data_IF_552404422149
#
_entry.id   IF_552404422149
#
_cell.length_a   1.000
_cell.length_b   1.000
_cell.length_c   1.000
_cell.angle_alpha   90.00
_cell.angle_beta   90.00
_cell.angle_gamma   90.00
#
_symmetry.space_group_name_H-M   'P 1'
#
loop_
_entity.id
_entity.type
_entity.pdbx_description
1 polymer ?
#
# COMPACT_ATOMS: atom_id res chain seq x y z
N UNK A 1 -1.51 26.11 -19.31
CA UNK A 1 -1.83 26.53 -18.49
C UNK A 1 -2.23 25.91 -17.33
N UNK A 2 -1.16 24.26 -17.14
CA UNK A 2 -0.98 23.67 -15.76
C UNK A 2 0.39 23.56 -15.58
N UNK A 3 1.40 23.97 -16.37
CA UNK A 3 2.77 24.78 -15.79
C UNK A 3 2.97 26.08 -15.10
N UNK A 4 2.51 26.94 -15.89
CA UNK A 4 2.06 28.03 -15.04
C UNK A 4 1.77 28.17 -13.74
N UNK A 5 0.38 27.66 -13.58
CA UNK A 5 -0.63 27.46 -12.20
C UNK A 5 0.68 26.72 -11.44
N UNK A 6 1.47 25.43 -11.72
CA UNK A 6 2.17 24.82 -10.71
C UNK A 6 3.61 26.28 -10.61
N UNK A 7 3.86 26.69 -11.42
CA UNK A 7 4.88 27.85 -11.04
C UNK A 7 4.69 28.45 -10.58
N UNK A 8 2.95 29.23 -10.19
CA UNK A 8 2.11 29.79 -9.20
C UNK A 8 2.01 29.27 -7.90
N UNK A 9 2.54 27.58 -7.46
CA UNK A 9 2.46 27.73 -5.88
C UNK A 9 1.25 26.18 -6.29
N UNK A 10 0.34 26.30 -6.68
CA UNK A 10 -0.53 25.77 -7.14
C UNK A 10 -0.01 23.82 -6.86
N UNK A 11 -0.58 23.23 -6.13
CA UNK A 11 0.32 21.99 -5.60
C UNK A 11 -0.59 20.49 -6.12
N UNK A 12 -1.72 21.14 -6.47
CA UNK A 12 -2.46 19.82 -7.87
C UNK A 12 -2.01 19.88 -9.42
N UNK A 13 -1.28 21.35 -9.61
CA UNK A 13 -0.58 21.19 -10.71
C UNK A 13 0.56 21.12 -10.90
N UNK A 14 1.45 21.03 -9.94
CA UNK A 14 2.74 20.19 -9.91
C UNK A 14 2.68 18.92 -9.87
N UNK A 15 1.76 18.16 -9.09
CA UNK A 15 1.35 16.72 -9.60
C UNK A 15 1.26 16.42 -11.18
N UNK A 16 0.41 17.41 -11.89
CA UNK A 16 -0.03 17.32 -13.53
C UNK A 16 1.23 16.84 -14.16
N UNK A 17 2.33 18.63 -13.41
CA UNK A 17 3.27 18.61 -14.50
C UNK A 17 4.66 17.87 -13.86
N UNK A 18 4.61 17.49 -13.08
CA UNK A 18 5.78 16.47 -12.61
C UNK A 18 4.76 14.92 -13.22
N UNK A 19 4.02 14.21 -12.96
CA UNK A 19 3.00 13.20 -14.32
C UNK A 19 3.61 13.40 -15.83
N UNK A 20 3.36 14.75 -16.13
CA UNK A 20 3.49 15.02 -18.13
C UNK A 20 5.48 14.98 -17.83
N UNK A 21 6.22 15.48 -17.20
CA UNK A 21 7.71 15.32 -16.87
C UNK A 21 8.23 13.64 -16.87
N UNK A 22 7.20 13.22 -16.10
CA UNK A 22 7.71 11.42 -15.86
C UNK A 22 7.36 10.90 -17.61
N UNK A 23 5.79 10.96 -17.93
CA UNK A 23 5.49 10.22 -19.24
C UNK A 23 6.43 10.65 -20.63
N UNK A 24 7.48 11.72 -20.12
CA UNK A 24 8.54 11.75 -21.62
C UNK A 24 9.46 11.65 -20.54
N UNK A 25 9.79 10.91 -19.67
CA UNK A 25 11.09 10.25 -19.13
C UNK A 25 12.03 11.16 -18.69
N UNK A 26 11.57 12.61 -18.41
CA UNK A 26 12.34 13.71 -18.16
C UNK A 26 12.09 13.24 -16.24
N UNK A 27 12.73 12.16 -16.25
CA UNK A 27 12.93 12.37 -14.63
C UNK A 27 13.43 13.02 -13.58
N UNK A 28 14.38 13.91 -13.61
CA UNK A 28 14.73 14.36 -13.20
C UNK A 28 13.90 15.71 -12.89
N UNK A 29 13.40 16.52 -14.10
CA UNK A 29 12.49 17.45 -13.89
C UNK A 29 10.99 17.01 -12.91
N UNK A 30 10.43 15.57 -13.17
CA UNK A 30 9.22 15.20 -12.64
C UNK A 30 9.86 15.13 -11.22
N UNK A 31 11.12 14.02 -10.62
CA UNK A 31 11.33 14.73 -9.30
C UNK A 31 11.37 16.26 -8.53
N UNK A 32 11.87 16.73 -9.64
CA UNK A 32 11.77 18.09 -8.73
C UNK A 32 10.16 19.07 -8.29
N UNK A 33 9.04 18.54 -9.53
CA UNK A 33 8.00 18.98 -9.18
C UNK A 33 7.32 18.21 -8.12
N UNK A 34 7.58 16.78 -7.98
CA UNK A 34 7.11 16.45 -7.34
C UNK A 34 7.39 16.49 -5.68
N UNK A 35 8.73 16.93 -5.76
CA UNK A 35 9.59 17.65 -4.36
C UNK A 35 8.40 18.60 -3.72
N UNK A 36 8.52 19.53 -5.08
CA UNK A 36 7.79 21.03 -4.63
C UNK A 36 6.06 20.83 -4.40
N UNK A 37 5.42 19.88 -4.80
CA UNK A 37 4.36 19.42 -3.93
C UNK A 37 4.28 19.22 -2.75
N UNK A 38 5.33 17.67 -2.58
CA UNK A 38 5.44 16.96 -1.28
C UNK A 38 5.53 18.22 -0.26
N UNK A 39 6.51 19.05 -0.48
CA UNK A 39 6.74 20.18 0.34
C UNK A 39 5.39 21.47 0.85
N UNK A 40 5.03 21.47 0.16
CA UNK A 40 3.33 21.90 -0.15
C UNK A 40 2.25 20.77 0.05
N UNK A 41 2.75 19.43 0.99
CA UNK A 41 1.60 18.97 1.63
C UNK A 41 0.70 17.90 1.10
N UNK A 42 1.38 18.33 -0.85
CA UNK A 42 0.20 17.42 -1.64
C UNK A 42 0.40 15.74 -1.76
N UNK A 43 -0.85 15.18 -1.12
CA UNK A 43 -0.87 13.84 -0.77
C UNK A 43 0.07 13.22 -2.08
N UNK A 44 -0.80 13.08 -3.37
CA UNK A 44 -0.22 12.17 -4.48
C UNK A 44 1.46 12.70 -4.63
N UNK A 45 2.12 13.56 -4.61
CA UNK A 45 3.03 13.99 -4.78
C UNK A 45 4.44 13.47 -3.28
N UNK A 46 3.39 13.03 -2.38
CA UNK A 46 3.92 12.76 -1.64
C UNK A 46 4.29 11.49 -2.16
N UNK A 47 3.18 10.65 -2.31
CA UNK A 47 3.73 8.92 -2.58
C UNK A 47 4.62 8.55 -4.12
N UNK A 48 4.32 9.59 -5.46
CA UNK A 48 5.23 9.75 -6.16
C UNK A 48 6.63 9.68 -5.81
N UNK A 49 7.13 10.64 -5.13
CA UNK A 49 8.23 11.04 -4.54
C UNK A 49 8.81 9.80 -3.90
N UNK A 50 8.19 9.22 -2.94
CA UNK A 50 8.31 8.06 -2.47
C UNK A 50 8.94 6.72 -3.22
N UNK A 51 7.62 6.50 -4.50
CA UNK A 51 8.01 5.71 -5.75
C UNK A 51 9.30 5.85 -6.04
N UNK A 52 9.85 7.14 -6.35
CA UNK A 52 11.09 7.39 -6.80
C UNK A 52 11.84 7.33 -6.04
N UNK A 53 12.26 7.28 -4.68
CA UNK A 53 13.47 6.65 -3.94
C UNK A 53 13.17 5.77 -3.67
N UNK A 54 12.36 4.92 -4.09
CA UNK A 54 12.10 3.35 -3.94
C UNK A 54 12.14 2.85 -5.33
N UNK A 55 12.44 3.37 -6.35
CA UNK A 55 13.13 3.02 -7.91
C UNK A 55 11.70 2.26 -8.10
N UNK A 56 10.29 2.23 -8.04
CA UNK A 56 9.74 1.74 -8.21
C UNK A 56 8.75 1.27 -10.14
N UNK A 57 9.55 2.40 -10.46
CA UNK A 57 9.19 2.02 -12.25
C UNK A 57 10.38 1.24 -12.59
N UNK A 58 11.59 0.91 -11.98
CA UNK A 58 12.36 0.10 -12.37
C UNK A 58 13.29 0.67 -13.85
N UNK A 59 12.76 1.97 -14.54
CA UNK A 59 13.29 2.99 -15.32
C UNK A 59 14.85 2.51 -15.35
N UNK A 60 15.79 2.22 -16.14
CA UNK A 60 17.62 2.73 -15.74
C UNK A 60 17.34 4.01 -15.79
N UNK A 61 17.26 5.18 -16.70
CA UNK A 61 17.31 6.10 -16.57
C UNK A 61 17.03 6.97 -15.17
N UNK A 62 15.89 6.55 -14.64
CA UNK A 62 15.16 7.06 -13.16
C UNK A 62 16.70 6.41 -12.42
N UNK A 63 17.10 5.50 -12.60
CA UNK A 63 18.11 4.92 -11.52
C UNK A 63 19.21 5.64 -11.52
N UNK A 64 19.45 6.36 -12.62
CA UNK A 64 20.46 7.37 -13.01
C UNK A 64 20.68 8.50 -12.38
N UNK A 65 19.45 8.71 -12.58
CA UNK A 65 19.34 10.73 -12.16
C UNK A 65 18.64 10.31 -10.46
N UNK A 66 17.88 9.42 -9.91
CA UNK A 66 17.38 9.97 -8.57
C UNK A 66 18.23 8.81 -7.56
N UNK A 67 18.80 8.71 -6.67
CA UNK A 67 19.57 7.75 -5.64
C UNK A 67 18.42 6.93 -5.08
N UNK A 68 19.04 5.72 -5.11
CA UNK A 68 18.15 4.70 -4.28
C UNK A 68 18.04 4.95 -2.61
N UNK A 69 17.15 5.51 -1.95
CA UNK A 69 16.83 5.45 -1.00
C UNK A 69 15.25 4.97 -0.38
N UNK A 70 15.71 3.97 -0.19
CA UNK A 70 14.34 3.05 0.52
C UNK A 70 13.69 3.83 1.90
N UNK A 71 14.62 3.91 2.96
CA UNK A 71 14.35 4.89 4.29
C UNK A 71 13.83 5.89 3.80
N UNK A 72 14.22 6.33 3.63
CA UNK A 72 13.05 7.97 2.82
C UNK A 72 12.33 7.65 2.23
N UNK A 73 11.96 7.02 1.40
CA UNK A 73 10.48 6.20 0.83
C UNK A 73 9.71 5.81 1.47
N UNK A 74 10.12 4.79 2.41
CA UNK A 74 9.58 4.46 3.72
C UNK A 74 8.57 5.89 4.45
N UNK A 75 9.18 6.46 4.82
CA UNK A 75 9.22 7.81 5.40
C UNK A 75 8.15 8.53 4.74
N UNK A 76 8.09 8.96 3.59
CA UNK A 76 7.33 9.35 2.42
C UNK A 76 6.08 8.65 2.62
N UNK A 77 6.18 7.18 2.38
CA UNK A 77 4.92 6.38 1.98
C UNK A 77 3.99 6.50 3.38
N UNK A 78 4.77 6.72 4.67
CA UNK A 78 3.97 6.62 5.81
C UNK A 78 3.44 8.16 6.05
N UNK A 79 4.06 9.29 5.57
CA UNK A 79 3.65 10.49 5.75
C UNK A 79 2.37 10.44 5.00
N UNK A 80 2.20 9.76 3.07
CA UNK A 80 1.14 9.86 2.26
C UNK A 80 0.03 9.02 2.94
N UNK A 81 0.40 7.72 3.37
CA UNK A 81 -0.73 7.32 4.37
C UNK A 81 -1.82 7.79 5.08
N UNK A 82 -1.12 8.68 5.39
CA UNK A 82 -2.05 9.82 6.85
C UNK A 82 -3.04 10.68 6.18
N UNK A 83 -2.28 10.82 4.89
CA UNK A 83 -3.09 11.71 4.68
C UNK A 83 -4.91 11.53 3.72
N UNK A 84 -5.76 11.99 3.14
CA UNK A 84 -6.84 11.62 2.43
C UNK A 84 -7.14 11.96 0.77
N UNK A 85 -6.49 10.82 0.10
CA UNK A 85 -6.42 10.42 -0.98
C UNK A 85 -6.37 8.83 -1.55
N UNK A 86 -6.65 9.16 -2.89
CA UNK A 86 -7.00 7.30 -3.19
C UNK A 86 -6.44 6.16 -2.87
N UNK A 87 -4.90 7.11 -3.31
CA UNK A 87 -3.74 5.60 -3.17
C UNK A 87 -2.75 5.85 -1.60
N UNK A 88 -3.71 6.03 -0.39
CA UNK A 88 -3.24 6.24 0.66
C UNK A 88 -3.19 5.03 0.89
N UNK A 89 -4.15 4.07 1.01
CA UNK A 89 -4.04 2.55 1.18
C UNK A 89 -2.89 1.52 1.11
N UNK A 90 -2.45 2.09 -0.22
CA UNK A 90 -1.65 1.77 -1.21
C UNK A 90 0.22 2.13 -0.42
N UNK A 91 -0.09 3.64 0.16
CA UNK A 91 1.23 3.67 0.71
C UNK A 91 1.46 3.20 1.98
N UNK A 92 0.08 2.92 2.63
CA UNK A 92 0.31 2.19 3.71
C UNK A 92 0.67 0.86 3.64
N UNK A 93 0.32 0.50 2.88
CA UNK A 93 0.65 -1.33 2.40
C UNK A 93 2.36 -1.05 2.16
N UNK A 94 2.52 -0.36 1.46
CA UNK A 94 4.73 -0.37 1.00
C UNK A 94 5.08 0.31 1.85
N UNK A 95 5.03 1.19 2.89
CA UNK A 95 5.07 1.20 4.49
C UNK A 95 5.58 0.16 4.79
N UNK A 96 4.15 -0.84 4.67
CA UNK A 96 4.56 -2.46 6.01
C UNK A 96 5.36 -3.12 5.01
N UNK A 97 5.52 -3.65 3.79
CA UNK A 97 6.41 -4.35 2.99
C UNK A 97 7.71 -3.76 3.43
N UNK A 98 8.06 -2.89 3.64
CA UNK A 98 9.36 -2.00 3.52
C UNK A 98 9.70 -2.61 5.28
N UNK A 99 8.83 -2.10 6.24
CA UNK A 99 9.10 -3.49 7.36
C UNK A 99 9.42 -4.49 7.46
N UNK A 100 8.60 -5.16 7.07
CA UNK A 100 8.78 -6.73 6.92
C UNK A 100 9.75 -7.49 6.51
N UNK A 101 10.15 -7.17 5.03
CA UNK A 101 11.42 -7.14 4.41
C UNK A 101 12.65 -6.76 4.47
N UNK A 102 12.16 -5.94 5.87
CA UNK A 102 14.24 -5.23 5.90
C UNK A 102 14.74 -4.62 5.13
N UNK A 103 13.66 -3.61 4.02
CA UNK A 103 14.30 -2.88 3.22
C UNK A 103 15.26 -1.42 4.15
N UNK A 104 16.13 -1.06 3.86
CA UNK A 104 16.92 0.03 4.01
C UNK A 104 17.69 -0.56 5.04
N UNK A 105 17.53 -1.93 5.79
CA UNK A 105 17.69 -1.88 7.52
C UNK A 105 16.65 -1.61 8.58
N UNK A 106 15.32 -1.47 8.01
CA UNK A 106 14.19 -1.13 8.79
C UNK A 106 14.40 -2.65 9.89
N UNK A 107 13.67 -1.72 11.32
CA UNK A 107 13.80 -2.85 11.70
C UNK A 107 12.26 -3.49 12.01
N UNK A 108 12.58 -4.71 12.51
CA UNK A 108 10.86 -5.48 12.69
C UNK A 108 9.96 -4.94 13.58
N UNK A 109 9.08 -4.16 13.18
CA UNK A 109 8.03 -3.95 14.24
C UNK A 109 6.59 -4.02 13.82
N UNK A 110 6.34 -5.19 14.68
CA UNK A 110 5.14 -5.80 14.23
C UNK A 110 3.63 -4.61 14.34
N UNK A 111 4.37 -3.99 15.84
CA UNK A 111 2.54 -3.15 16.26
C UNK A 111 2.74 -2.21 14.39
N UNK A 112 3.45 -1.84 14.33
CA UNK A 112 3.45 -0.51 13.64
C UNK A 112 3.10 -1.22 11.89
N UNK A 113 3.42 -2.44 11.74
CA UNK A 113 3.28 -3.17 10.73
C UNK A 113 1.99 -3.29 10.31
N UNK A 114 1.43 -3.95 11.95
CA UNK A 114 0.10 -3.96 11.51
C UNK A 114 -1.05 -2.91 11.88
N UNK A 115 -0.60 -1.41 12.12
CA UNK A 115 -1.19 -0.75 12.22
C UNK A 115 -1.39 -0.09 11.07
N UNK A 116 0.02 0.31 10.15
CA UNK A 116 0.21 0.43 8.60
C UNK A 116 -0.74 -0.52 7.67
N UNK A 117 -0.92 -2.24 7.71
CA UNK A 117 -1.74 -2.89 7.18
C UNK A 117 -3.06 -2.70 7.58
N UNK A 118 -3.48 -2.14 9.11
CA UNK A 118 -4.70 -2.18 9.23
C UNK A 118 -5.58 -0.51 8.45
N UNK A 119 -4.61 0.53 8.51
CA UNK A 119 -4.85 1.55 8.12
C UNK A 119 -5.02 1.38 6.47
N UNK A 120 -3.65 0.29 5.63
CA UNK A 120 -4.43 0.19 4.58
C UNK A 120 -5.73 -0.53 3.86
N UNK A 121 -6.08 -1.23 5.00
CA UNK A 121 -7.38 -2.08 5.11
C UNK A 121 -8.52 -1.09 5.19
N UNK A 122 -8.42 -0.20 5.86
CA UNK A 122 -9.97 0.31 6.16
C UNK A 122 -9.69 1.76 5.37
N UNK A 123 -8.02 2.49 4.34
CA UNK A 123 -8.61 3.24 3.29
C UNK A 123 -8.70 2.43 2.14
N UNK A 124 -9.79 3.01 1.66
CA UNK A 124 -10.15 3.21 0.33
C UNK A 124 -10.36 2.26 -0.64
N UNK A 125 -11.07 1.02 0.24
CA UNK A 125 -11.43 -0.40 -0.71
C UNK A 125 -9.88 -1.57 -1.21
N UNK A 126 -9.29 -0.72 -0.24
CA UNK A 126 -7.82 -1.59 -0.52
C UNK A 126 -7.38 -3.47 -0.14
N UNK A 127 -8.64 -4.05 -0.83
CA UNK A 127 -8.78 -5.43 -0.50
C UNK A 127 -7.39 -6.34 -0.03
N UNK A 128 -6.53 -5.64 -1.10
CA UNK A 128 -5.27 -7.04 -1.32
C UNK A 128 -4.42 -6.79 0.23
N UNK A 129 -4.77 -5.30 1.41
CA UNK A 129 -4.35 -5.54 2.64
C UNK A 129 -5.04 -6.69 3.43
N UNK A 130 -6.49 -6.60 3.39
CA UNK A 130 -7.25 -7.58 4.46
C UNK A 130 -6.59 -9.08 4.64
N UNK A 131 -5.59 -9.59 3.68
CA UNK A 131 -5.17 -11.37 3.96
C UNK A 131 -4.15 -10.84 5.10
N UNK A 132 -3.42 -9.50 4.99
CA UNK A 132 -2.28 -9.40 5.59
C UNK A 132 -2.62 -9.19 7.39
N UNK A 133 -3.98 -7.98 7.29
CA UNK A 133 -4.43 -8.26 8.52
C UNK A 133 -4.71 -9.26 9.17
N UNK A 134 -6.12 -10.07 8.67
CA UNK A 134 -6.42 -10.90 8.88
C UNK A 134 -5.57 -12.38 8.94
N UNK A 135 -4.19 -12.91 8.57
CA UNK A 135 -2.70 -13.74 9.27
C UNK A 135 -2.30 -12.91 10.45
N UNK A 136 -2.24 -11.96 10.59
CA UNK A 136 -1.71 -11.03 11.76
C UNK A 136 -2.81 -11.34 12.99
N UNK A 137 -4.19 -11.23 12.83
CA UNK A 137 -5.42 -11.18 13.86
C UNK A 137 -5.23 -12.58 13.99
N UNK A 138 -5.13 -13.61 13.40
CA UNK A 138 -5.33 -15.04 13.41
C UNK A 138 -3.91 -15.19 14.70
N UNK A 139 -3.09 -15.30 14.55
CA UNK A 139 -2.39 -14.99 14.98
C UNK A 139 -1.81 -14.28 16.50
N UNK A 140 -2.27 -13.60 16.38
CA UNK A 140 -2.15 -12.46 17.61
C UNK A 140 -0.81 -11.40 16.87
N UNK A 141 -0.21 -11.98 16.42
CA UNK A 141 1.26 -11.03 15.80
C UNK A 141 0.78 -9.32 15.26
N UNK A 142 1.44 -8.79 16.71
CA UNK A 142 1.46 -7.27 16.59
C UNK A 142 0.24 -6.41 17.00
N UNK A 143 -1.44 -7.60 17.28
CA UNK A 143 -2.21 -6.84 17.03
C UNK A 143 -3.13 -8.10 18.37
N UNK A 144 -4.05 -7.53 18.78
CA UNK A 144 -4.60 -8.32 19.68
C UNK A 144 -5.27 -9.58 18.60
N UNK A 145 -5.37 -10.65 18.96
CA UNK A 145 -6.12 -11.88 18.55
C UNK A 145 -7.74 -11.91 17.95
N UNK A 146 -8.36 -11.98 16.77
CA UNK A 146 -9.62 -11.29 16.13
C UNK A 146 -9.96 -12.31 15.08
N UNK A 147 -9.89 -13.94 15.11
CA UNK A 147 -10.42 -14.51 14.24
C UNK A 147 -11.63 -14.43 13.80
N UNK A 148 -12.62 -14.07 14.34
CA UNK A 148 -13.74 -13.47 13.54
C UNK A 148 -13.81 -12.41 13.01
N UNK A 149 -12.96 -11.28 12.78
CA UNK A 149 -12.94 -10.00 11.96
C UNK A 149 -11.80 -10.69 10.81
N UNK A 150 -11.07 -11.78 11.32
CA UNK A 150 -10.06 -12.34 10.20
C UNK A 150 -11.22 -13.13 8.98
N UNK A 151 -11.76 -14.37 9.54
CA UNK A 151 -12.42 -14.76 8.59
C UNK A 151 -13.41 -14.14 7.46
N UNK A 152 -13.94 -13.61 8.77
CA UNK A 152 -14.91 -12.41 7.76
C UNK A 152 -14.65 -11.70 6.84
N UNK A 153 -13.09 -11.24 6.58
CA UNK A 153 -12.59 -10.38 5.90
C UNK A 153 -11.89 -10.95 5.28
N UNK A 154 -11.76 -11.96 5.09
CA UNK A 154 -10.90 -12.98 4.07
C UNK A 154 -12.06 -13.60 3.37
N UNK A 155 -13.19 -13.25 3.86
CA UNK A 155 -14.53 -14.55 2.96
C UNK A 155 -15.02 -13.39 1.94
N UNK A 156 -14.91 -11.62 2.61
CA UNK A 156 -14.90 -10.58 1.76
C UNK A 156 -13.94 -11.03 0.31
N UNK A 157 -12.59 -11.12 0.91
CA UNK A 157 -11.69 -10.93 -0.12
C UNK A 157 -12.30 -12.07 -1.25
N UNK A 158 -12.66 -13.27 -0.72
CA UNK A 158 -13.08 -14.26 -1.67
C UNK A 158 -14.13 -14.28 -2.58
N UNK A 159 -15.21 -13.40 -2.00
CA UNK A 159 -16.02 -12.78 -2.87
C UNK A 159 -15.90 -11.75 -4.05
N UNK A 160 -15.23 -10.81 -3.55
CA UNK A 160 -14.67 -9.30 -4.59
C UNK A 160 -14.10 -10.48 -5.85
N UNK A 161 -13.25 -11.60 -5.40
CA UNK A 161 -12.38 -12.50 -6.15
C UNK A 161 -12.97 -12.84 -7.34
N UNK A 162 -14.21 -13.48 -6.61
CA UNK A 162 -15.18 -14.11 -8.14
C UNK A 162 -16.06 -13.17 -8.60
N UNK A 163 -16.20 -12.41 -7.92
CA UNK A 163 -16.95 -11.19 -8.93
C UNK A 163 -16.05 -10.80 -10.20
N UNK A 164 -15.05 -10.61 -9.45
CA UNK A 164 -14.23 -9.64 -10.80
C UNK A 164 -13.60 -10.86 -11.66
N UNK A 165 -13.32 -12.09 -11.48
CA UNK A 165 -13.63 -13.16 -12.44
C UNK A 165 -14.94 -13.31 -13.80
N UNK A 166 -15.84 -13.10 -13.01
CA UNK A 166 -17.34 -13.03 -13.75
C UNK A 166 -17.62 -12.08 -15.06
N UNK A 167 -16.86 -10.47 -13.98
CA UNK A 167 -16.95 -9.67 -15.35
C UNK A 167 -15.95 -9.31 -15.77
N UNK A 168 -15.08 -9.93 -16.11
CA UNK A 168 -13.73 -10.03 -16.88
C UNK A 168 -12.84 -8.68 -16.54
N UNK A 169 -13.44 -7.97 -15.35
CA UNK A 169 -12.32 -7.14 -15.06
C UNK A 169 -11.36 -8.01 -13.99
N UNK A 170 -10.26 -8.03 -15.32
CA UNK A 170 -8.93 -8.78 -14.69
C UNK A 170 -8.30 -7.74 -13.38
N UNK A 171 -9.11 -7.36 -12.64
CA UNK A 171 -8.18 -7.05 -11.14
C UNK A 171 -7.04 -7.79 -11.13
N UNK A 172 -6.04 -7.62 -11.09
CA UNK A 172 -4.76 -8.49 -10.93
C UNK A 172 -4.91 -8.46 -9.28
N UNK A 173 -5.76 -9.37 -8.45
CA UNK A 173 -5.54 -9.96 -7.43
C UNK A 173 -3.74 -10.61 -7.41
N UNK A 174 -3.02 -10.13 -6.92
CA UNK A 174 -1.48 -10.20 -6.58
C UNK A 174 -1.49 -11.93 -6.09
N UNK A 175 -0.79 -12.72 -7.09
CA UNK A 175 -0.73 -13.96 -6.58
C UNK A 175 -0.45 -14.39 -5.17
N UNK A 176 0.06 -13.16 -4.58
CA UNK A 176 0.05 -13.50 -2.93
C UNK A 176 -0.55 -13.32 -2.11
N UNK A 177 -1.67 -11.95 -2.43
CA UNK A 177 -2.54 -11.64 -1.43
C UNK A 177 -3.69 -12.95 -1.66
N UNK A 178 -3.92 -13.81 -3.03
CA UNK A 178 -4.43 -15.01 -3.12
C UNK A 178 -3.94 -16.23 -2.28
N UNK A 179 -2.59 -16.86 -2.12
CA UNK A 179 -1.63 -17.32 -1.87
C UNK A 179 -2.30 -17.47 0.18
N UNK A 180 -1.99 -15.89 0.72
CA UNK A 180 -2.32 -15.88 1.70
C UNK A 180 -3.41 -15.72 2.27
N UNK A 181 -4.55 -15.39 1.59
CA UNK A 181 -6.09 -15.37 1.90
C UNK A 181 -5.99 -17.04 2.03
N UNK A 182 -6.26 -17.73 0.82
CA UNK A 182 -5.63 -19.75 0.94
C UNK A 182 -5.60 -20.10 2.22
N UNK A 183 -3.82 -19.74 2.54
CA UNK A 183 -3.56 -20.11 3.28
C UNK A 183 -4.13 -19.87 5.09
N UNK A 184 -4.45 -18.51 4.80
CA UNK A 184 -5.35 -17.80 6.16
C UNK A 184 -6.72 -18.82 6.52
N UNK A 185 -7.17 -18.72 5.52
CA UNK A 185 -8.63 -19.98 5.29
C UNK A 185 -8.34 -21.07 5.77
N UNK A 186 -7.38 -21.49 5.02
CA UNK A 186 -7.00 -23.13 5.36
C UNK A 186 -6.55 -23.47 7.16
N UNK A 187 -6.13 -22.33 7.22
CA UNK A 187 -5.82 -22.41 8.64
C UNK A 187 -6.87 -22.45 9.60
N UNK A 188 -7.92 -21.22 9.75
CA UNK A 188 -8.91 -20.62 10.15
C UNK A 188 -9.67 -22.54 9.99
N UNK A 189 -9.82 -23.08 9.01
CA UNK A 189 -10.97 -23.99 8.77
C UNK A 189 -10.26 -25.84 9.20
N UNK A 190 -8.99 -25.80 9.39
CA UNK A 190 -8.20 -27.04 10.10
C UNK A 190 -8.54 -26.85 11.79
N UNK A 191 -8.00 -25.60 12.18
CA UNK A 191 -8.73 -25.12 13.72
C UNK A 191 -10.13 -25.09 14.14
N UNK A 192 -10.85 -25.21 12.86
CA UNK A 192 -12.12 -25.87 13.57
C UNK A 192 -13.15 -23.94 13.48
N UNK A 193 -12.52 -22.92 13.26
CA UNK A 193 -13.22 -21.37 12.96
C UNK A 193 -14.08 -21.16 12.03
N UNK A 194 -14.25 -22.32 11.22
CA UNK A 194 -15.47 -21.91 9.79
C UNK A 194 -16.34 -22.77 9.90
N UNK A 195 -16.56 -23.73 11.30
CA UNK A 195 -17.51 -24.18 11.25
C UNK A 195 -18.71 -24.18 11.95
N UNK A 196 -20.10 -23.57 11.68
CA UNK A 196 -21.26 -23.30 12.56
C UNK A 196 -20.90 -23.27 13.83
N UNK A 197 -20.44 -23.83 14.96
CA UNK A 197 -20.29 -23.32 16.39
C UNK A 197 -18.93 -23.01 16.34
N UNK A 198 -18.11 -22.45 16.52
CA UNK A 198 -16.97 -21.70 16.90
C UNK A 198 -17.40 -20.79 17.86
N UNK A 199 -16.26 -21.50 19.26
CA UNK A 199 -16.28 -20.77 19.99
C UNK A 199 -14.82 -19.67 19.79
N UNK A 200 -15.34 -18.84 19.33
CA UNK A 200 -14.48 -18.03 18.36
C UNK A 200 -13.74 -16.62 19.31
N UNK A 201 -14.50 -16.66 20.61
CA UNK A 201 -13.45 -16.16 21.71
C UNK A 201 -12.28 -16.41 22.60
N UNK A 202 -12.13 -17.61 22.37
CA UNK A 202 -10.95 -18.03 22.81
C UNK A 202 -9.64 -18.46 22.86
#
# INVERSE_FOLDING_TARGET
VARRAAELGNPTMMLYTGLDHHEKGEFTEAFTWFTKGADLGQPECIAELADYYYHFYEQPALRAAIPYDPIKATELYQRAATKNFNDAGYAALQAAFNYIFHIGGLPLDWGLIADLTHMAATKDRFLFSLPYISYMRIHGIGVTKNIRFAVQSLTRVLEEEKRALQEEDRVLFYDITRALTRVALGYAYEKGYMTGTPDLDS
#
